data_IF_741598321659
#
_entry.id   IF_741598321659
#
_cell.length_a   1.000
_cell.length_b   1.000
_cell.length_c   1.000
_cell.angle_alpha   90.00
_cell.angle_beta   90.00
_cell.angle_gamma   90.00
#
_symmetry.space_group_name_H-M   'P 1'
#
loop_
_entity.id
_entity.type
_entity.pdbx_description
1 polymer ?
#
# COMPACT_ATOMS: atom_id res chain seq x y z
N UNK A 1 11.15 3.12 -4.25
CA UNK A 1 9.80 1.64 -3.46
C UNK A 1 10.83 1.02 -4.17
N UNK A 2 11.04 0.39 -5.33
CA UNK A 2 11.74 -0.80 -5.77
C UNK A 2 12.61 -1.09 -5.04
N UNK A 3 13.45 -0.45 -4.13
CA UNK A 3 14.73 -0.88 -3.53
C UNK A 3 13.88 -1.68 -1.82
N UNK A 4 12.98 -0.96 -1.43
CA UNK A 4 12.55 -1.29 -0.70
C UNK A 4 11.92 -2.68 -0.51
N UNK A 5 10.99 -3.03 -1.59
CA UNK A 5 10.43 -4.74 -2.20
C UNK A 5 11.62 -5.39 -2.14
N UNK A 6 12.66 -5.04 -2.60
CA UNK A 6 13.80 -6.79 -2.67
C UNK A 6 14.09 -6.76 -1.03
N UNK A 7 14.34 -5.64 -0.58
CA UNK A 7 14.90 -6.40 0.88
C UNK A 7 13.83 -7.11 1.89
N UNK A 8 12.60 -6.55 1.40
CA UNK A 8 11.54 -7.58 2.25
C UNK A 8 10.99 -8.83 1.18
N UNK A 9 11.45 -8.72 0.09
CA UNK A 9 10.61 -10.19 -0.67
C UNK A 9 11.97 -10.96 -0.81
N UNK A 10 12.64 -10.83 -0.77
CA UNK A 10 14.06 -11.39 -0.66
C UNK A 10 14.16 -12.53 0.36
N UNK A 11 14.29 -12.33 1.62
CA UNK A 11 14.14 -12.73 2.72
C UNK A 11 13.06 -13.66 2.82
N UNK A 12 11.83 -13.02 3.14
CA UNK A 12 10.40 -13.59 3.19
C UNK A 12 10.62 -14.73 2.51
N UNK A 13 10.80 -14.65 1.44
CA UNK A 13 10.86 -16.20 0.27
C UNK A 13 11.89 -17.18 0.87
N UNK A 14 12.93 -16.71 0.92
CA UNK A 14 14.50 -17.74 2.02
C UNK A 14 13.91 -18.64 3.18
N UNK A 15 12.99 -17.50 4.36
CA UNK A 15 12.45 -17.88 5.15
C UNK A 15 10.72 -18.29 4.92
N UNK A 16 10.24 -18.57 4.02
CA UNK A 16 9.34 -19.40 4.03
C UNK A 16 9.81 -20.98 3.06
N UNK A 17 10.79 -20.78 2.85
CA UNK A 17 11.62 -22.10 2.08
C UNK A 17 12.12 -22.90 2.77
N UNK A 18 12.71 -22.15 3.76
CA UNK A 18 13.79 -22.60 4.51
C UNK A 18 13.33 -24.54 5.39
N UNK A 19 12.14 -24.09 5.60
CA UNK A 19 11.48 -25.38 6.30
C UNK A 19 10.84 -26.64 5.09
N UNK A 20 11.53 -26.24 4.10
CA UNK A 20 10.43 -26.89 3.01
C UNK A 20 11.15 -27.68 2.34
N UNK A 21 10.81 -29.28 2.46
CA UNK A 21 11.13 -30.38 1.98
C UNK A 21 11.67 -29.64 -0.15
N UNK A 22 12.82 -30.12 -0.61
CA UNK A 22 12.83 -30.07 -2.09
C UNK A 22 11.49 -30.36 -3.08
N UNK A 23 11.08 -31.31 -2.81
CA UNK A 23 10.01 -31.71 -3.42
C UNK A 23 8.76 -30.96 -3.17
N UNK A 24 8.34 -30.43 -2.31
CA UNK A 24 8.07 -29.69 -2.49
C UNK A 24 7.58 -28.21 -2.63
N UNK A 25 9.02 -27.96 -2.54
CA UNK A 25 9.01 -26.24 -3.14
C UNK A 25 8.75 -26.19 -4.21
N UNK A 26 8.28 -26.74 -5.31
CA UNK A 26 7.90 -25.93 -6.64
C UNK A 26 6.30 -25.72 -6.50
N UNK A 27 5.66 -26.64 -5.63
CA UNK A 27 4.44 -26.72 -5.04
C UNK A 27 4.45 -25.29 -4.16
N UNK A 28 4.60 -25.33 -3.16
CA UNK A 28 5.14 -24.13 -2.57
C UNK A 28 5.35 -22.68 -2.79
N UNK A 29 5.96 -22.67 -4.21
CA UNK A 29 6.08 -21.54 -5.03
C UNK A 29 4.69 -21.03 -5.67
N UNK A 30 4.01 -22.35 -6.55
CA UNK A 30 2.68 -21.95 -6.49
C UNK A 30 1.69 -21.53 -6.02
N UNK A 31 1.56 -21.80 -4.74
CA UNK A 31 0.59 -21.37 -3.56
C UNK A 31 1.00 -20.15 -3.46
N UNK A 32 2.18 -19.94 -2.89
CA UNK A 32 2.47 -18.77 -2.40
C UNK A 32 2.62 -17.70 -3.54
N UNK A 33 2.52 -17.74 -5.09
CA UNK A 33 2.71 -17.16 -6.18
C UNK A 33 0.67 -16.53 -6.67
N UNK A 34 -0.05 -17.81 -6.06
CA UNK A 34 -1.77 -17.68 -5.64
C UNK A 34 -1.74 -16.55 -4.60
N UNK A 35 -1.51 -16.96 -3.36
CA UNK A 35 -1.86 -16.07 -2.37
C UNK A 35 -1.18 -14.30 -2.64
N UNK A 36 -0.67 -14.48 -3.38
CA UNK A 36 0.21 -13.09 -3.30
C UNK A 36 -0.75 -12.47 -4.44
N UNK A 37 -0.91 -13.28 -5.30
CA UNK A 37 -1.83 -12.47 -6.89
C UNK A 37 -3.25 -12.01 -6.01
N UNK A 38 -3.99 -13.20 -5.26
CA UNK A 38 -4.84 -12.86 -5.04
C UNK A 38 -5.06 -11.65 -3.86
N UNK A 39 -3.69 -11.77 -3.06
CA UNK A 39 -3.36 -10.51 -1.94
C UNK A 39 -3.91 -9.17 -2.32
N UNK A 40 -3.12 -9.41 -3.96
CA UNK A 40 -2.49 -7.78 -4.02
C UNK A 40 -3.65 -7.42 -4.65
N UNK A 41 -4.84 -8.37 -5.84
CA UNK A 41 -6.30 -7.71 -6.20
C UNK A 41 -7.06 -7.09 -4.85
N UNK A 42 -6.77 -7.93 -3.91
CA UNK A 42 -7.75 -7.09 -2.94
C UNK A 42 -7.07 -6.12 -2.37
N UNK A 43 -5.85 -5.93 -1.91
CA UNK A 43 -5.15 -4.66 -1.47
C UNK A 43 -5.67 -3.36 -2.89
N UNK A 44 -5.46 -3.41 -4.12
CA UNK A 44 -5.45 -2.79 -4.70
C UNK A 44 -7.02 -2.34 -4.87
N UNK A 45 -7.95 -3.14 -4.81
CA UNK A 45 -9.55 -3.23 -4.89
C UNK A 45 -9.68 -1.82 -3.81
N UNK A 46 -9.50 -2.92 -2.48
CA UNK A 46 -9.63 -1.88 -1.56
C UNK A 46 -9.09 -0.68 -1.40
N UNK A 47 -7.86 0.06 -1.68
CA UNK A 47 -7.06 0.84 -1.46
C UNK A 47 -7.89 1.54 -2.40
N UNK A 48 -8.28 1.47 -4.17
CA UNK A 48 -8.63 1.97 -5.21
C UNK A 48 -9.87 2.81 -4.10
N UNK A 49 -11.00 1.60 -4.16
CA UNK A 49 -12.22 2.31 -3.60
C UNK A 49 -12.23 3.47 -2.78
N UNK A 50 -11.15 3.17 -1.54
CA UNK A 50 -10.73 4.32 0.17
C UNK A 50 -10.41 5.35 -0.94
N UNK A 51 -9.40 5.92 -2.03
CA UNK A 51 -9.29 6.92 -3.06
C UNK A 51 -10.32 7.63 -3.35
N UNK A 52 -11.05 6.50 -4.15
CA UNK A 52 -12.17 7.20 -4.89
C UNK A 52 -13.18 8.01 -3.95
N UNK A 53 -13.32 7.38 -2.98
CA UNK A 53 -14.65 7.60 -1.87
C UNK A 53 -13.97 9.28 -1.28
N UNK A 54 -12.91 8.80 -0.44
CA UNK A 54 -12.02 10.24 0.01
C UNK A 54 -11.98 11.58 -1.05
N UNK A 55 -11.53 11.07 -2.09
CA UNK A 55 -11.48 12.19 -3.03
C UNK A 55 -13.09 12.81 -3.50
N UNK A 56 -13.93 11.64 -3.55
CA UNK A 56 -15.60 12.49 -3.13
C UNK A 56 -16.12 13.74 -2.33
N UNK A 57 -15.60 12.82 -1.33
CA UNK A 57 -16.05 13.82 0.17
C UNK A 57 -15.25 14.87 0.59
N UNK A 58 -14.02 14.63 0.17
CA UNK A 58 -12.86 15.98 0.45
C UNK A 58 -13.00 16.99 -0.78
N UNK A 59 -13.44 16.69 -1.73
CA UNK A 59 -13.90 17.58 -3.38
C UNK A 59 -15.37 18.07 -2.54
N UNK A 60 -16.35 17.52 -2.22
CA UNK A 60 -17.78 18.09 -1.40
C UNK A 60 -17.52 19.03 -0.40
N UNK A 61 -16.18 18.50 0.60
CA UNK A 61 -16.23 19.51 1.71
C UNK A 61 -15.34 20.70 1.08
N UNK A 62 -14.39 20.59 0.45
CA UNK A 62 -13.36 21.72 -0.46
C UNK A 62 -14.51 22.90 -1.42
N UNK A 63 -15.35 22.12 -1.66
CA UNK A 63 -16.32 23.46 -2.83
C UNK A 63 -17.30 23.54 -1.51
N UNK A 64 -17.45 23.58 -0.47
CA UNK A 64 -18.71 23.60 0.42
C UNK A 64 -17.79 25.27 1.21
N UNK A 65 -16.56 25.21 1.44
CA UNK A 65 -15.79 26.80 1.56
C UNK A 65 -15.60 27.44 0.44
N UNK A 66 -15.50 27.52 -0.80
CA UNK A 66 -16.24 28.10 -1.60
C UNK A 66 -17.01 29.17 -1.60
N UNK A 67 -17.34 30.24 -0.96
CA UNK A 67 -18.50 31.25 -1.07
C UNK A 67 -17.68 32.72 -0.82
N UNK A 68 -18.45 33.58 -1.43
CA UNK A 68 -18.21 35.11 -1.28
C UNK A 68 -18.01 35.94 -0.04
N UNK A 69 -18.29 34.95 1.04
CA UNK A 69 -18.30 35.04 2.25
C UNK A 69 -16.84 34.86 2.77
N UNK A 70 -16.14 33.85 2.36
CA UNK A 70 -15.10 33.17 2.89
C UNK A 70 -13.86 34.23 2.38
N UNK A 71 -13.56 35.15 3.79
CA UNK A 71 -12.04 35.54 3.46
C UNK A 71 -10.64 35.67 2.59
N UNK A 72 -10.52 34.10 2.78
CA UNK A 72 -9.28 33.77 1.97
C UNK A 72 -9.96 34.01 0.03
N UNK A 73 -11.19 33.85 -0.06
CA UNK A 73 -11.20 34.41 -0.92
C UNK A 73 -11.70 35.93 -1.82
N UNK A 74 -11.64 37.22 -0.48
CA UNK A 74 -11.73 38.20 -0.61
C UNK A 74 -10.33 38.96 -0.92
N UNK A 75 -9.42 37.73 -1.34
CA UNK A 75 -8.05 38.70 -1.32
C UNK A 75 -7.97 38.40 -2.94
N UNK A 76 -6.37 38.04 -3.03
CA UNK A 76 -5.43 37.22 -3.88
C UNK A 76 -6.29 36.47 -4.85
N UNK A 77 -7.04 35.45 -4.36
CA UNK A 77 -8.13 34.29 -4.83
C UNK A 77 -9.03 35.01 -5.32
N UNK A 78 -9.87 36.32 -5.67
CA UNK A 78 -10.95 36.90 -6.14
C UNK A 78 -11.13 36.73 -7.79
N UNK A 79 -9.93 36.42 -8.27
CA UNK A 79 -9.97 36.18 -9.73
C UNK A 79 -10.40 34.95 -9.73
N UNK A 80 -9.96 33.51 -9.08
CA UNK A 80 -10.37 32.61 -8.90
C UNK A 80 -12.35 32.17 -8.51
N UNK A 81 -13.21 33.22 -8.10
CA UNK A 81 -13.75 32.93 -8.32
C UNK A 81 -15.01 32.83 -8.94
N UNK A 82 -15.91 31.57 -9.40
CA UNK A 82 -16.58 30.88 -10.68
C UNK A 82 -17.73 31.80 -11.04
N UNK A 83 -17.21 33.09 -11.91
CA UNK A 83 -17.92 34.28 -11.55
C UNK A 83 -18.55 33.83 -13.74
N UNK A 84 -17.76 33.09 -13.91
CA UNK A 84 -17.56 32.38 -15.57
C UNK A 84 -17.63 31.06 -15.65
N UNK A 85 -18.30 30.54 -16.50
CA UNK A 85 -18.37 29.12 -16.70
C UNK A 85 -16.19 28.34 -17.04
N UNK A 86 -15.93 29.63 -17.11
CA UNK A 86 -14.17 29.16 -17.44
C UNK A 86 -13.38 28.82 -16.10
N UNK A 87 -13.61 30.00 -15.13
CA UNK A 87 -13.17 29.97 -13.75
C UNK A 87 -13.75 29.08 -13.20
N UNK A 88 -14.90 28.36 -13.29
CA UNK A 88 -15.47 27.40 -12.57
C UNK A 88 -14.75 26.23 -12.81
N UNK A 89 -14.15 26.05 -14.19
CA UNK A 89 -13.50 25.04 -14.55
C UNK A 89 -12.54 24.73 -13.86
N UNK A 90 -11.61 25.75 -13.63
CA UNK A 90 -9.86 25.86 -13.50
C UNK A 90 -10.25 25.62 -11.85
N UNK A 91 -11.09 26.42 -11.36
CA UNK A 91 -11.48 26.11 -9.79
C UNK A 91 -11.72 24.94 -9.13
N UNK A 92 -12.67 23.81 -10.18
CA UNK A 92 -12.54 22.88 -9.93
C UNK A 92 -11.80 22.03 -10.33
N UNK A 93 -10.80 21.91 -11.02
CA UNK A 93 -9.71 21.68 -11.30
C UNK A 93 -8.65 21.60 -10.40
N UNK A 94 -8.48 22.83 -9.16
CA UNK A 94 -7.83 22.71 -8.17
C UNK A 94 -7.91 21.97 -7.25
N UNK A 95 -9.75 22.17 -7.04
CA UNK A 95 -10.46 21.61 -6.21
C UNK A 95 -9.52 19.64 -5.71
N UNK A 96 -9.99 19.36 -7.00
CA UNK A 96 -10.01 17.71 -7.74
C UNK A 96 -8.35 17.28 -7.09
N UNK A 97 -7.77 18.60 -7.56
CA UNK A 97 -6.10 17.88 -7.47
C UNK A 97 -5.94 18.32 -5.89
N UNK A 98 -6.36 19.22 -5.03
CA UNK A 98 -6.17 18.88 -3.73
C UNK A 98 -6.90 17.73 -2.77
N UNK A 99 -8.23 17.62 -3.41
CA UNK A 99 -8.90 16.67 -2.73
C UNK A 99 -8.04 15.15 -2.86
N UNK A 100 -7.35 14.62 -4.16
CA UNK A 100 -6.36 13.87 -4.43
C UNK A 100 -5.43 13.78 -3.76
N UNK A 101 -3.97 14.95 -3.63
CA UNK A 101 -3.40 15.03 -2.34
C UNK A 101 -3.85 14.30 -1.03
N UNK A 102 -4.93 14.91 -0.56
CA UNK A 102 -5.46 14.25 0.94
C UNK A 102 -5.97 13.22 0.62
N UNK A 103 -6.35 12.71 -0.09
CA UNK A 103 -6.97 10.93 -0.73
C UNK A 103 -5.72 10.28 -0.28
N UNK A 104 -4.80 10.10 -1.29
CA UNK A 104 -3.42 9.77 -1.27
C UNK A 104 -2.71 10.16 0.26
N UNK A 105 -2.46 11.04 1.10
CA UNK A 105 -2.05 11.31 2.12
C UNK A 105 -2.69 10.30 3.39
N UNK A 106 -3.94 9.86 2.93
CA UNK A 106 -4.80 8.90 4.30
C UNK A 106 -4.09 7.21 3.58
N UNK A 107 -4.11 7.34 2.31
CA UNK A 107 -4.04 5.80 2.02
C UNK A 107 -2.71 5.58 2.19
N UNK A 108 -1.81 6.19 2.70
CA UNK A 108 -0.39 6.21 3.06
C UNK A 108 -0.30 6.45 4.78
N UNK A 109 -1.28 6.88 5.44
CA UNK A 109 -1.49 6.51 6.97
C UNK A 109 -2.11 5.27 7.38
N UNK A 110 -2.94 4.70 6.07
CA UNK A 110 -3.51 3.34 6.14
C UNK A 110 -2.63 2.78 6.00
N UNK A 111 -1.82 2.75 4.91
CA UNK A 111 -0.97 1.42 4.38
C UNK A 111 0.35 0.91 5.71
N UNK A 112 0.73 2.57 6.41
CA UNK A 112 1.48 2.57 7.55
C UNK A 112 0.60 1.83 8.35
N UNK A 113 -0.53 1.83 8.77
CA UNK A 113 -1.58 1.34 10.13
C UNK A 113 -1.54 0.04 9.82
N UNK A 114 -1.63 -0.80 8.69
CA UNK A 114 -1.79 -2.50 8.41
C UNK A 114 -0.21 -2.82 8.06
N UNK A 115 0.65 -1.79 7.79
CA UNK A 115 1.99 -2.43 7.91
C UNK A 115 2.61 -2.90 9.58
N UNK A 116 2.00 -1.93 10.52
CA UNK A 116 2.59 -2.31 11.80
C UNK A 116 1.77 -3.74 12.67
N UNK A 117 0.96 -4.26 12.78
CA UNK A 117 0.37 -5.32 12.33
C UNK A 117 1.22 -6.64 12.27
N UNK A 118 1.67 -6.31 11.14
CA UNK A 118 2.73 -7.20 10.09
C UNK A 118 4.10 -7.42 11.01
N UNK A 119 4.84 -6.31 10.69
CA UNK A 119 5.44 -5.96 12.07
C UNK A 119 5.89 -6.88 13.19
N UNK A 120 4.88 -6.61 13.90
CA UNK A 120 4.43 -6.86 15.02
C UNK A 120 4.42 -8.55 15.05
N UNK A 121 3.43 -9.03 14.12
CA UNK A 121 3.66 -10.51 13.54
C UNK A 121 5.23 -11.38 13.90
N UNK A 122 6.18 -10.36 12.36
CA UNK A 122 7.11 -10.92 12.22
C UNK A 122 8.16 -11.19 13.44
N UNK A 123 7.96 -10.55 14.77
CA UNK A 123 8.75 -10.07 15.91
C UNK A 123 8.21 -11.77 16.37
N UNK A 124 6.72 -11.68 16.64
CA UNK A 124 6.10 -12.87 17.17
C UNK A 124 7.23 -14.35 16.63
N UNK A 125 7.31 -14.15 15.54
CA UNK A 125 7.88 -15.89 14.69
C UNK A 125 8.98 -16.21 15.39
N UNK A 126 8.80 -17.04 16.00
CA UNK A 126 10.31 -17.79 16.41
C UNK A 126 11.20 -18.31 15.28
N UNK A 127 12.26 -18.09 15.33
CA UNK A 127 13.30 -18.46 14.31
C UNK A 127 13.03 -20.18 14.70
N UNK A 128 13.33 -20.37 12.62
CA UNK A 128 13.57 -21.65 13.06
C UNK A 128 14.57 -22.39 13.10
N UNK A 129 14.57 -23.57 14.22
CA UNK A 129 15.45 -24.26 14.60
C UNK A 129 16.19 -24.58 13.68
N UNK A 130 17.70 -24.50 13.09
CA UNK A 130 18.24 -25.26 12.12
C UNK A 130 18.15 -26.29 11.94
N UNK A 131 17.86 -27.31 11.42
CA UNK A 131 18.05 -28.46 11.07
C UNK A 131 19.37 -28.64 10.92
N UNK A 132 20.04 -29.60 12.23
CA UNK A 132 21.22 -29.89 12.11
C UNK A 132 22.18 -30.77 11.19
N UNK A 133 23.31 -30.23 10.43
CA UNK A 133 23.73 -30.67 8.71
C UNK A 133 23.50 -32.26 9.07
N UNK A 134 23.23 -32.97 8.18
CA UNK A 134 23.20 -34.44 8.19
C UNK A 134 24.23 -34.43 8.31
N UNK A 135 24.77 -35.53 9.05
CA UNK A 135 26.61 -35.96 8.89
C UNK A 135 26.61 -36.84 7.67
N UNK A 136 27.83 -36.56 6.95
CA UNK A 136 28.47 -37.10 5.96
C UNK A 136 28.14 -39.02 6.41
N UNK A 137 27.12 -39.68 6.14
CA UNK A 137 27.35 -40.95 6.05
C UNK A 137 28.36 -41.83 5.64
N UNK A 138 29.42 -42.36 6.69
CA UNK A 138 30.83 -42.74 6.22
C UNK A 138 30.19 -44.09 4.95
N UNK A 139 30.73 -43.75 4.10
CA UNK A 139 30.33 -44.97 3.33
C UNK A 139 31.58 -45.85 3.54
N UNK A 140 30.82 -46.95 4.46
CA UNK A 140 31.72 -48.52 4.58
C UNK A 140 32.13 -48.72 3.47
N UNK A 141 33.22 -48.85 2.93
CA UNK A 141 33.72 -49.68 1.67
C UNK A 141 33.79 -51.00 2.48
N UNK A 142 33.53 -52.26 2.20
CA UNK A 142 33.51 -53.47 2.13
C UNK A 142 33.92 -53.80 0.54
#
# INVERSE_FOLDING_TARGET
QGFGLGFVFVPLQVIAFATLEPALRTEGTALLSLVRNVGSAIGISVTTAMVSQTVQVEHSVLSSYITPLNRAFQGAAASLMPTTPHSAQVLDGILNRQALIIAYNNDWKLMMLTSLPMLLLLLLMRRPKQAAPAEPGHAVMD
#
